data_IF_179612820611
#
_entry.id   IF_179612820611
#
_cell.length_a   1.000
_cell.length_b   1.000
_cell.length_c   1.000
_cell.angle_alpha   90.00
_cell.angle_beta   90.00
_cell.angle_gamma   90.00
#
_symmetry.space_group_name_H-M   'P 1'
#
loop_
_entity.id
_entity.type
_entity.pdbx_description
1 polymer ?
#
# COMPACT_ATOMS: atom_id res chain seq x y z
N UNK A 1 -8.26 -30.00 3.83
CA UNK A 1 -7.73 -29.13 3.20
C UNK A 1 -6.79 -28.63 3.93
N UNK A 2 -5.38 -29.02 3.97
CA UNK A 2 -4.31 -28.64 4.89
C UNK A 2 -4.04 -27.16 4.23
N UNK A 3 -3.76 -26.43 6.06
CA UNK A 3 -2.99 -25.01 6.13
C UNK A 3 -1.84 -24.93 4.86
N UNK A 4 -1.37 -25.67 4.43
CA UNK A 4 0.13 -25.87 3.48
C UNK A 4 -0.55 -25.09 2.03
N UNK A 5 -1.69 -25.53 1.81
CA UNK A 5 -2.20 -25.51 0.12
C UNK A 5 -2.75 -23.99 0.36
N UNK A 6 -3.07 -23.45 1.19
CA UNK A 6 -3.76 -21.97 1.40
C UNK A 6 -2.90 -21.03 1.03
N UNK A 7 -1.35 -21.87 2.02
CA UNK A 7 0.03 -20.28 2.16
C UNK A 7 0.27 -21.13 0.44
N UNK A 8 0.55 -21.66 -0.24
CA UNK A 8 0.84 -21.47 -2.05
C UNK A 8 0.36 -21.12 -2.27
N UNK A 9 -1.02 -20.74 -2.12
CA UNK A 9 -1.98 -20.37 -3.04
C UNK A 9 -2.16 -18.46 -2.39
N UNK A 10 -1.52 -18.41 -1.31
CA UNK A 10 -1.37 -16.49 -1.31
C UNK A 10 -0.84 -15.54 -2.46
N UNK A 11 -1.27 -14.44 -2.26
CA UNK A 11 -1.07 -13.05 -2.75
C UNK A 11 0.06 -12.31 -2.59
N UNK A 12 0.66 -11.77 -2.97
CA UNK A 12 2.25 -11.24 -2.37
C UNK A 12 1.49 -10.57 -1.49
N UNK A 13 2.08 -9.97 0.27
CA UNK A 13 1.25 -9.28 1.13
C UNK A 13 1.75 -7.88 1.18
N UNK A 14 1.68 -6.92 1.07
CA UNK A 14 2.13 -5.58 0.94
C UNK A 14 1.46 -5.02 2.36
N UNK A 15 1.98 -3.71 3.19
CA UNK A 15 1.49 -3.21 4.12
C UNK A 15 1.88 -1.41 3.70
N UNK A 16 0.71 -0.83 3.97
CA UNK A 16 1.17 0.91 3.83
C UNK A 16 0.91 1.43 4.98
N UNK A 17 1.39 2.57 5.26
CA UNK A 17 1.24 3.57 5.98
C UNK A 17 0.74 5.33 5.65
N UNK A 18 -0.13 5.36 5.36
CA UNK A 18 -0.87 6.46 4.79
C UNK A 18 -0.85 8.03 6.17
N UNK A 19 -0.39 8.78 5.82
CA UNK A 19 -0.96 9.64 7.04
C UNK A 19 -2.46 11.00 6.54
N UNK A 20 -2.78 11.33 7.23
CA UNK A 20 -3.77 12.84 7.04
C UNK A 20 -3.29 13.19 7.83
N UNK A 21 -2.38 14.42 6.97
CA UNK A 21 -2.43 15.72 7.79
C UNK A 21 -3.31 16.17 8.49
N UNK A 22 -3.45 16.96 9.87
CA UNK A 22 -4.82 17.63 10.55
C UNK A 22 -6.01 16.58 10.52
N UNK A 23 -5.40 15.47 10.63
CA UNK A 23 -6.97 14.61 10.64
C UNK A 23 -7.94 14.20 9.61
N UNK A 24 -7.55 14.89 8.52
CA UNK A 24 -8.63 15.75 7.84
C UNK A 24 -9.27 14.10 7.06
N UNK A 25 -10.48 13.70 6.43
CA UNK A 25 -10.72 12.96 5.98
C UNK A 25 -11.78 13.22 4.59
N UNK A 26 -12.16 12.81 3.66
CA UNK A 26 -13.46 13.26 2.90
C UNK A 26 -14.21 11.80 2.41
N UNK A 27 -14.09 10.84 3.33
CA UNK A 27 -14.92 9.76 3.68
C UNK A 27 -15.19 9.27 1.70
N UNK A 28 -14.22 9.18 1.13
CA UNK A 28 -13.75 8.54 -0.35
C UNK A 28 -12.92 7.67 -0.39
N UNK A 29 -12.33 7.44 1.16
CA UNK A 29 -11.31 6.17 1.03
C UNK A 29 -11.81 4.75 1.23
N UNK A 30 -12.94 4.38 2.11
CA UNK A 30 -13.51 3.05 2.72
C UNK A 30 -14.00 2.71 1.34
N UNK A 31 -15.02 3.07 0.58
CA UNK A 31 -15.70 3.22 -0.49
C UNK A 31 -14.57 2.75 -1.58
N UNK A 32 -13.70 3.32 -1.90
CA UNK A 32 -12.56 3.16 -3.07
C UNK A 32 -11.93 1.64 -2.69
N UNK A 33 -11.52 1.21 -1.08
CA UNK A 33 -11.39 0.23 -0.37
C UNK A 33 -12.25 -1.29 -0.90
N UNK A 34 -13.04 -0.92 0.06
CA UNK A 34 -14.68 -1.82 -0.77
C UNK A 34 -14.44 -2.38 -2.06
N UNK A 35 -14.55 -1.22 -3.05
CA UNK A 35 -14.51 -1.84 -4.53
C UNK A 35 -13.44 -2.64 -4.60
N UNK A 36 -11.79 -2.48 -4.19
CA UNK A 36 -10.96 -4.01 -4.24
C UNK A 36 -11.52 -4.86 -4.01
N UNK A 37 -11.91 -4.92 -2.55
CA UNK A 37 -12.30 -6.04 -2.28
C UNK A 37 -13.68 -6.68 -2.43
N UNK A 38 -14.52 -6.26 -3.20
CA UNK A 38 -15.49 -6.60 -3.87
C UNK A 38 -15.30 -7.45 -5.41
N UNK A 39 -14.26 -6.48 -5.72
CA UNK A 39 -13.65 -7.05 -7.37
C UNK A 39 -12.33 -8.42 -6.90
N UNK A 40 -12.53 -8.77 -6.12
CA UNK A 40 -11.49 -9.35 -5.74
C UNK A 40 -9.78 -9.18 -6.04
N UNK A 41 -9.75 -8.06 -6.13
CA UNK A 41 -8.23 -7.57 -6.32
C UNK A 41 -7.65 -7.56 -5.47
N UNK A 42 -7.83 -6.91 -3.93
CA UNK A 42 -7.40 -7.33 -2.44
C UNK A 42 -8.28 -8.11 -1.78
N UNK A 43 -7.16 -8.13 -0.89
CA UNK A 43 -8.02 -9.20 0.49
C UNK A 43 -6.71 -8.22 1.96
N UNK A 44 -8.15 -7.50 2.58
CA UNK A 44 -7.51 -6.87 4.02
C UNK A 44 -7.23 -8.03 4.62
N UNK A 45 -6.57 -7.98 5.69
CA UNK A 45 -5.53 -8.80 6.09
C UNK A 45 -5.84 -7.68 7.55
N UNK A 46 -5.31 -6.32 7.57
CA UNK A 46 -5.60 -5.54 8.58
C UNK A 46 -5.72 -4.41 8.53
N UNK A 47 -6.22 -3.88 9.14
CA UNK A 47 -6.15 -2.53 9.28
C UNK A 47 -6.34 -1.66 10.41
N UNK A 48 -5.33 -0.42 10.72
CA UNK A 48 -5.63 0.12 11.94
C UNK A 48 -5.36 1.59 11.76
N UNK A 49 -6.28 1.94 12.64
CA UNK A 49 -5.86 4.03 12.38
C UNK A 49 -5.56 4.13 14.03
N UNK A 50 -4.81 4.99 13.51
CA UNK A 50 -3.80 6.26 15.06
C UNK A 50 -4.02 7.53 14.66
N UNK A 51 -4.52 8.00 16.14
CA UNK A 51 -4.93 9.05 15.89
C UNK A 51 -3.64 9.64 16.67
N UNK A 52 -2.71 11.02 16.70
CA UNK A 52 -2.22 11.56 17.70
C UNK A 52 -2.80 12.51 17.81
N UNK A 53 -2.82 13.20 19.00
CA UNK A 53 -3.07 14.14 19.57
C UNK A 53 -2.16 15.97 19.60
N UNK A 54 -2.27 16.74 19.41
CA UNK A 54 -1.53 18.03 19.36
C UNK A 54 -0.62 17.40 20.65
N UNK A 55 -0.47 17.10 21.38
CA UNK A 55 0.18 16.75 22.91
C UNK A 55 1.29 15.82 23.09
N UNK A 56 0.54 14.84 21.67
CA UNK A 56 1.61 13.96 21.22
C UNK A 56 1.51 12.49 21.97
N UNK A 57 -0.35 12.58 22.33
CA UNK A 57 -0.59 11.14 23.09
C UNK A 57 -1.23 10.56 21.71
N UNK A 58 -1.30 9.06 21.29
CA UNK A 58 -1.32 8.17 20.96
C UNK A 58 -2.85 7.12 21.03
N UNK A 59 -3.39 7.40 20.39
CA UNK A 59 -5.01 6.36 20.29
C UNK A 59 -4.70 5.64 18.73
N UNK A 60 -4.88 4.15 19.65
CA UNK A 60 -4.98 3.53 18.17
C UNK A 60 -6.44 2.74 18.37
N UNK A 61 -7.29 3.01 16.97
CA UNK A 61 -8.43 2.34 16.77
C UNK A 61 -8.25 1.04 15.50
N UNK A 62 -9.44 0.22 16.20
CA UNK A 62 -9.30 -1.00 15.12
C UNK A 62 -10.76 -0.41 14.13
N UNK A 63 -11.39 -1.32 13.74
CA UNK A 63 -12.24 -1.24 12.46
C UNK A 63 -13.70 -1.04 13.84
N UNK A 64 -13.39 -1.76 14.46
CA UNK A 64 -14.74 -2.06 15.59
C UNK A 64 -15.25 -0.79 16.38
N UNK A 65 -13.92 -0.19 16.49
CA UNK A 65 -14.14 1.23 17.43
C UNK A 65 -14.72 2.62 16.95
N UNK A 66 -14.51 2.42 15.36
CA UNK A 66 -14.86 3.38 14.71
C UNK A 66 -16.24 3.70 14.48
N UNK A 67 -16.68 4.80 13.85
CA UNK A 67 -17.95 5.16 14.02
C UNK A 67 -18.23 4.52 12.13
N UNK A 68 -19.75 4.16 12.25
CA UNK A 68 -20.38 3.47 11.03
C UNK A 68 -19.81 4.66 9.42
N UNK A 69 -20.14 6.19 10.11
CA UNK A 69 -19.65 6.85 9.40
C UNK A 69 -18.07 7.08 8.88
N UNK A 70 -17.85 7.05 9.91
CA UNK A 70 -16.12 7.05 9.37
C UNK A 70 -15.45 5.90 8.56
N UNK A 71 -15.93 4.24 8.83
CA UNK A 71 -15.55 3.64 7.98
C UNK A 71 -16.62 2.59 7.25
N UNK A 72 -17.44 2.89 7.34
CA UNK A 72 -18.54 2.22 6.36
C UNK A 72 -18.55 1.05 6.53
N UNK A 73 -18.46 0.46 4.65
CA UNK A 73 -19.07 -1.18 4.91
C UNK A 73 -18.13 -2.01 5.41
N UNK A 74 -16.65 -1.65 5.30
CA UNK A 74 -15.58 -2.22 5.48
C UNK A 74 -15.53 -2.91 7.07
N UNK A 75 -16.77 -2.61 8.15
CA UNK A 75 -16.72 -3.27 9.51
C UNK A 75 -17.45 -4.75 8.97
N UNK A 76 -18.05 -4.57 8.44
CA UNK A 76 -18.29 -6.16 7.38
C UNK A 76 -17.06 -7.19 7.32
N UNK A 77 -16.05 -6.64 6.89
CA UNK A 77 -14.82 -7.26 7.17
C UNK A 77 -13.74 -7.47 7.91
N UNK A 78 -14.20 -7.03 9.35
CA UNK A 78 -13.58 -7.05 10.29
C UNK A 78 -13.62 -8.10 10.87
N UNK A 79 -14.05 -9.51 10.86
CA UNK A 79 -14.02 -10.23 11.65
C UNK A 79 -13.10 -11.69 10.78
N UNK A 80 -12.37 -11.40 9.51
CA UNK A 80 -11.59 -12.20 8.41
C UNK A 80 -10.08 -11.29 8.69
N UNK A 81 -9.94 -9.92 9.93
CA UNK A 81 -8.68 -9.65 9.97
C UNK A 81 -8.16 -10.42 10.50
N UNK A 82 -6.82 -10.83 10.75
CA UNK A 82 -5.59 -11.19 11.34
C UNK A 82 -4.86 -10.26 11.75
N UNK A 83 -4.61 -9.97 13.37
CA UNK A 83 -3.63 -8.79 14.17
C UNK A 83 -2.52 -9.40 13.48
N UNK A 84 -2.00 -8.67 12.37
CA UNK A 84 -0.89 -9.00 12.30
C UNK A 84 0.56 -8.22 12.83
N UNK A 85 0.08 -6.87 13.29
CA UNK A 85 0.39 -5.79 13.54
C UNK A 85 1.01 -5.79 15.28
N UNK A 86 1.98 -6.07 15.43
CA UNK A 86 2.58 -5.85 16.75
C UNK A 86 2.19 -4.57 17.87
N UNK A 87 2.23 -4.69 19.19
CA UNK A 87 2.58 -3.01 20.23
C UNK A 87 3.70 -2.11 19.62
N UNK A 88 4.91 -3.05 19.53
CA UNK A 88 6.05 -2.51 19.23
C UNK A 88 5.91 -2.14 17.67
N UNK A 89 5.39 -2.38 16.86
CA UNK A 89 5.46 -2.00 15.12
C UNK A 89 4.27 -0.67 15.64
N UNK A 90 3.30 -0.72 16.10
CA UNK A 90 2.56 0.55 16.47
C UNK A 90 2.90 1.69 16.74
N UNK A 91 4.00 1.68 17.56
CA UNK A 91 4.64 2.09 18.65
C UNK A 91 5.53 2.61 17.30
N UNK A 92 6.62 2.23 16.70
CA UNK A 92 7.26 2.57 15.91
C UNK A 92 7.27 3.55 14.65
N UNK A 93 5.64 2.79 13.70
CA UNK A 93 5.13 3.66 13.52
C UNK A 93 4.20 5.28 14.16
N UNK A 94 3.82 5.45 15.24
CA UNK A 94 3.47 6.36 15.67
C UNK A 94 4.83 7.51 16.00
N UNK A 95 5.67 7.28 15.91
CA UNK A 95 6.77 7.98 16.05
C UNK A 95 6.93 8.65 14.66
N UNK A 96 6.59 8.18 13.74
CA UNK A 96 6.53 8.82 12.01
C UNK A 96 5.68 9.88 12.26
N UNK A 97 4.05 9.29 12.76
CA UNK A 97 3.14 10.65 12.55
C UNK A 97 3.44 12.13 13.19
N UNK A 98 2.68 12.70 12.63
CA UNK A 98 2.81 14.58 13.63
C UNK A 98 1.72 14.37 14.15
N UNK A 99 2.19 15.30 15.47
CA UNK A 99 1.20 15.75 16.48
C UNK A 99 -0.04 16.43 15.75
N UNK A 100 -0.91 16.09 15.91
CA UNK A 100 -2.37 16.41 15.65
C UNK A 100 -2.98 15.52 14.11
N UNK A 101 -1.85 14.93 13.68
CA UNK A 101 -2.53 13.81 12.64
C UNK A 101 -2.82 12.66 12.80
N UNK A 102 -3.29 12.13 11.98
CA UNK A 102 -4.22 10.53 11.84
C UNK A 102 -3.14 10.00 10.77
N UNK A 103 -2.95 8.42 10.93
CA UNK A 103 -2.69 7.31 10.17
C UNK A 103 -3.58 6.39 10.04
N UNK A 104 -3.84 5.91 8.69
CA UNK A 104 -4.10 4.43 8.58
C UNK A 104 -3.01 3.47 8.31
N UNK A 105 -2.82 2.21 8.68
CA UNK A 105 -1.65 0.99 8.75
C UNK A 105 -3.26 0.09 8.01
N UNK A 106 -2.59 -0.40 6.35
CA UNK A 106 -3.20 -1.40 5.72
C UNK A 106 -2.21 -2.48 5.52
N UNK A 107 -2.30 -3.94 6.21
CA UNK A 107 -1.68 -5.16 5.66
C UNK A 107 -3.27 -5.56 4.76
N UNK A 108 -2.63 -6.17 3.15
CA UNK A 108 -3.33 -6.49 2.33
C UNK A 108 -2.89 -7.85 1.89
N UNK A 109 -3.24 -8.77 1.03
CA UNK A 109 -3.02 -9.46 0.17
C UNK A 109 -3.48 -9.06 -1.34
N UNK A 110 -2.73 -8.94 -2.28
CA UNK A 110 -2.78 -9.02 -3.60
C UNK A 110 -3.63 -10.32 -4.57
N UNK A 111 -4.64 -10.57 -4.27
CA UNK A 111 -5.30 -11.65 -4.62
C UNK A 111 -4.88 -11.98 -6.19
N UNK A 112 -5.09 -10.56 -6.93
CA UNK A 112 -4.91 -10.69 -8.10
C UNK A 112 -3.47 -10.75 -8.87
N UNK A 113 -2.29 -10.92 -8.21
CA UNK A 113 -1.34 -11.84 -8.46
C UNK A 113 -1.10 -13.58 -7.46
N UNK A 114 -1.80 -13.72 -7.00
CA UNK A 114 -1.86 -14.95 -6.50
C UNK A 114 -1.52 -16.02 -7.25
N UNK A 115 -2.16 -16.21 -8.56
CA UNK A 115 -1.63 -17.09 -9.66
C UNK A 115 -0.14 -17.08 -10.13
N UNK A 116 0.60 -15.95 -10.03
CA UNK A 116 1.53 -15.59 -10.37
C UNK A 116 2.64 -16.17 -9.51
N UNK A 117 2.05 -15.56 -8.20
CA UNK A 117 3.22 -16.24 -6.81
C UNK A 117 2.99 -17.35 -6.89
N UNK A 118 1.94 -17.92 -7.00
CA UNK A 118 1.94 -19.28 -6.99
C UNK A 118 2.80 -20.12 -7.72
N UNK A 119 3.00 -19.77 -9.73
CA UNK A 119 3.38 -20.31 -10.49
C UNK A 119 5.00 -20.06 -10.04
N UNK A 120 5.61 -18.74 -9.49
CA UNK A 120 7.15 -18.56 -9.02
C UNK A 120 7.52 -19.61 -7.79
N UNK A 121 6.79 -19.75 -7.34
CA UNK A 121 7.32 -20.49 -5.97
C UNK A 121 7.32 -22.30 -6.48
N UNK A 122 6.22 -22.59 -7.34
CA UNK A 122 6.07 -23.98 -7.11
C UNK A 122 7.95 -24.49 -8.80
N UNK A 123 8.22 -22.87 -9.16
CA UNK A 123 8.95 -23.21 -10.43
C UNK A 123 10.64 -23.25 -9.59
N UNK A 124 9.74 -22.50 -8.40
CA UNK A 124 11.90 -22.67 -7.19
C UNK A 124 12.09 -21.27 -7.29
N UNK A 125 11.31 -20.66 -7.93
CA UNK A 125 11.34 -18.81 -7.80
C UNK A 125 11.36 -18.58 -6.35
N UNK A 126 12.36 -17.48 -5.79
CA UNK A 126 12.50 -16.82 -4.62
C UNK A 126 12.53 -15.27 -4.75
N UNK A 127 11.41 -14.72 -4.20
CA UNK A 127 11.70 -13.29 -4.01
C UNK A 127 12.98 -12.78 -3.75
N UNK A 128 13.61 -11.69 -4.28
CA UNK A 128 15.27 -11.67 -3.84
C UNK A 128 14.85 -10.19 -3.53
N UNK A 129 13.78 -9.24 -4.13
CA UNK A 129 13.70 -7.64 -3.76
C UNK A 129 12.26 -7.17 -3.89
N UNK A 130 11.68 -6.46 -2.94
CA UNK A 130 10.14 -5.65 -3.45
C UNK A 130 10.36 -4.58 -3.29
N UNK A 131 9.36 -3.54 -3.59
CA UNK A 131 9.14 -2.63 -3.56
C UNK A 131 7.95 -1.45 -3.89
N UNK A 132 7.37 -0.62 -3.93
CA UNK A 132 6.63 0.53 -4.37
C UNK A 132 7.68 2.07 -4.62
N UNK A 133 7.68 2.22 -5.97
CA UNK A 133 7.63 2.96 -6.57
C UNK A 133 6.72 4.24 -6.54
N UNK A 134 7.25 5.08 -6.08
CA UNK A 134 6.37 6.62 -6.10
C UNK A 134 6.37 7.27 -7.56
N UNK A 135 5.07 7.94 -7.62
CA UNK A 135 4.39 8.00 -8.89
C UNK A 135 5.53 9.36 -9.10
N UNK A 136 5.79 10.37 -8.52
CA UNK A 136 6.85 11.20 -8.99
C UNK A 136 8.32 10.68 -9.07
N UNK A 137 8.84 9.80 -8.49
CA UNK A 137 10.00 9.15 -8.83
C UNK A 137 9.96 8.69 -10.76
N UNK A 138 8.43 7.89 -10.72
CA UNK A 138 8.28 7.29 -12.20
C UNK A 138 8.21 8.87 -13.21
N UNK A 139 7.45 9.73 -12.97
CA UNK A 139 7.77 10.66 -13.90
C UNK A 139 8.99 11.17 -14.28
N UNK A 140 9.51 11.70 -12.84
CA UNK A 140 10.76 11.68 -13.07
C UNK A 140 11.99 11.09 -14.28
N UNK A 141 11.78 9.57 -13.60
CA UNK A 141 12.56 8.99 -15.12
C UNK A 141 11.88 8.83 -16.21
N UNK A 142 10.63 9.24 -16.35
CA UNK A 142 9.82 9.33 -17.63
C UNK A 142 10.43 10.51 -18.66
N UNK A 143 10.46 11.61 -17.57
CA UNK A 143 10.87 13.02 -18.33
C UNK A 143 12.60 12.70 -18.45
N UNK A 144 13.17 12.27 -17.71
CA UNK A 144 14.72 12.33 -17.96
C UNK A 144 14.77 11.41 -19.16
N UNK A 145 13.76 10.11 -19.82
CA UNK A 145 14.33 9.57 -20.35
C UNK A 145 13.82 10.11 -21.99
N UNK A 146 12.92 10.86 -21.78
CA UNK A 146 12.60 12.04 -22.63
C UNK A 146 13.25 13.17 -23.50
N UNK A 147 14.20 13.19 -22.62
CA UNK A 147 14.97 14.42 -22.41
C UNK A 147 16.36 13.75 -22.86
N UNK A 148 16.66 12.93 -23.04
CA UNK A 148 18.00 11.98 -23.33
C UNK A 148 17.80 11.61 -24.98
N UNK A 149 16.74 11.22 -24.97
CA UNK A 149 16.03 10.92 -26.55
C UNK A 149 16.35 11.98 -27.19
N UNK A 150 16.14 13.38 -26.85
CA UNK A 150 15.70 14.59 -27.69
C UNK A 150 17.30 15.02 -27.62
N UNK A 151 17.85 14.64 -26.84
CA UNK A 151 19.57 15.29 -26.53
C UNK A 151 20.21 13.98 -27.87
N UNK A 152 20.33 13.34 -27.51
CA UNK A 152 20.56 12.42 -28.56
C UNK A 152 19.96 12.07 -30.04
N UNK A 153 18.88 12.66 -30.30
CA UNK A 153 18.30 12.86 -31.64
C UNK A 153 18.85 14.60 -31.96
N UNK A 154 19.27 15.08 -31.13
CA UNK A 154 20.43 16.68 -31.88
C UNK A 154 21.52 16.19 -32.17
N UNK A 155 21.99 15.74 -31.02
CA UNK A 155 23.60 15.54 -31.51
C UNK A 155 23.66 14.75 -32.67
N UNK A 156 22.90 13.71 -33.30
CA UNK A 156 22.72 12.84 -34.61
C UNK A 156 22.59 13.70 -35.96
N UNK A 157 21.59 14.65 -35.57
CA UNK A 157 21.51 15.54 -36.48
C UNK A 157 22.47 16.58 -36.55
N UNK A 158 23.48 17.40 -35.91
CA UNK A 158 24.30 18.04 -35.82
C UNK A 158 25.75 16.94 -35.81
N UNK A 159 26.03 16.11 -36.26
CA UNK A 159 26.44 15.13 -37.18
C UNK A 159 26.70 15.01 -38.11
N UNK A 160 25.52 14.85 -38.50
CA UNK A 160 25.03 14.65 -39.89
C UNK A 160 25.31 16.32 -41.20
N UNK A 161 24.66 17.45 -40.17
CA UNK A 161 25.67 18.57 -40.84
C UNK A 161 26.99 19.03 -40.96
N UNK A 162 27.81 18.64 -40.42
CA UNK A 162 29.30 18.49 -40.33
C UNK A 162 30.00 17.79 -41.69
N UNK A 163 29.14 16.86 -42.85
CA UNK A 163 29.71 16.94 -44.42
C UNK A 163 29.74 17.47 -45.28
#
# INVERSE_FOLDING_TARGET
MDEVDDVDELGPVDWIVVEFPGSRFNGQIAPALLDLVERDLVRVLDLLVLKKDAGGSLEAFELSDLDEGEIGELRTYESELAMLLSEEDVTSLAAAIEPGSSAAVLVWENSWAAPFASAVRRSGGQLVASGRIPIQAMLAAIEADEKEEAEGTEQLAATEGEN
#
